data_IF_877992366602
#
_entry.id   IF_877992366602
#
_cell.length_a   1.000
_cell.length_b   1.000
_cell.length_c   1.000
_cell.angle_alpha   90.00
_cell.angle_beta   90.00
_cell.angle_gamma   90.00
#
_symmetry.space_group_name_H-M   'P 1'
#
loop_
_entity.id
_entity.type
_entity.pdbx_description
1 polymer ?
#
# COMPACT_ATOMS: atom_id res chain seq x y z
N UNK A 1 -24.26 -42.54 24.07
CA UNK A 1 -23.59 -43.16 22.82
C UNK A 1 -22.29 -42.55 21.84
N UNK A 2 -21.27 -42.85 22.40
CA UNK A 2 -20.41 -41.72 21.63
C UNK A 2 -20.05 -41.79 20.16
N UNK A 3 -19.37 -40.69 19.82
CA UNK A 3 -20.10 -40.73 18.39
C UNK A 3 -18.51 -40.97 17.50
N UNK A 4 -18.55 -41.58 16.55
CA UNK A 4 -18.08 -42.60 15.57
C UNK A 4 -17.37 -41.63 15.16
N UNK A 5 -15.66 -42.05 15.06
CA UNK A 5 -14.48 -41.08 14.37
C UNK A 5 -14.88 -40.67 12.88
N UNK A 6 -15.61 -40.83 12.02
CA UNK A 6 -15.87 -40.67 10.65
C UNK A 6 -17.08 -39.17 10.92
N UNK A 7 -17.62 -39.10 11.95
CA UNK A 7 -18.90 -38.09 12.17
C UNK A 7 -17.92 -36.74 12.48
N UNK A 8 -16.51 -36.80 13.06
CA UNK A 8 -15.97 -35.88 13.82
C UNK A 8 -15.03 -35.61 12.76
N UNK A 9 -14.19 -35.88 11.66
CA UNK A 9 -13.54 -35.58 10.46
C UNK A 9 -14.84 -34.92 9.36
N UNK A 10 -16.10 -35.40 9.32
CA UNK A 10 -16.94 -34.30 8.57
C UNK A 10 -17.73 -33.32 9.07
N UNK A 11 -17.28 -33.23 10.37
CA UNK A 11 -17.55 -31.77 11.24
C UNK A 11 -16.13 -31.14 11.26
N UNK A 12 -15.12 -31.38 11.53
CA UNK A 12 -13.90 -30.87 11.18
C UNK A 12 -13.38 -30.37 9.79
N UNK A 13 -13.78 -31.09 9.06
CA UNK A 13 -13.43 -30.77 7.71
C UNK A 13 -14.88 -29.55 6.99
N UNK A 14 -15.70 -29.39 7.81
CA UNK A 14 -16.82 -28.23 6.97
C UNK A 14 -16.49 -27.02 8.35
N UNK A 15 -16.08 -27.08 9.26
CA UNK A 15 -15.81 -26.13 10.03
C UNK A 15 -14.48 -25.74 9.46
N UNK A 16 -13.51 -25.83 8.84
CA UNK A 16 -12.24 -25.60 8.19
C UNK A 16 -12.98 -25.28 6.97
N UNK A 17 -13.81 -25.87 5.64
CA UNK A 17 -14.08 -24.95 5.12
C UNK A 17 -14.64 -23.64 5.33
N UNK A 18 -16.15 -23.90 5.70
CA UNK A 18 -16.79 -22.64 6.61
C UNK A 18 -15.72 -21.67 7.43
N UNK A 19 -14.30 -21.68 7.97
CA UNK A 19 -13.76 -20.90 8.69
C UNK A 19 -13.16 -20.47 7.51
N UNK A 20 -12.62 -21.07 6.34
CA UNK A 20 -12.05 -20.90 5.18
C UNK A 20 -12.67 -19.64 4.34
N UNK A 21 -14.42 -19.97 4.08
CA UNK A 21 -14.79 -19.26 3.20
C UNK A 21 -15.26 -17.58 4.54
N UNK A 22 -15.47 -18.04 5.47
CA UNK A 22 -15.80 -16.56 6.16
C UNK A 22 -14.51 -16.38 6.36
N UNK A 23 -12.98 -16.62 6.35
CA UNK A 23 -12.11 -15.64 6.34
C UNK A 23 -11.96 -15.03 4.97
N UNK A 24 -12.17 -15.64 3.95
CA UNK A 24 -12.38 -14.94 2.51
C UNK A 24 -13.17 -13.87 2.31
N UNK A 25 -14.52 -14.38 2.61
CA UNK A 25 -15.74 -13.19 2.59
C UNK A 25 -15.15 -12.50 4.05
N UNK A 26 -15.12 -12.39 4.98
CA UNK A 26 -14.13 -11.32 5.91
C UNK A 26 -13.12 -10.50 5.29
N UNK A 27 -12.51 -11.22 4.43
CA UNK A 27 -10.92 -10.78 4.16
C UNK A 27 -11.26 -9.27 2.94
N UNK A 28 -12.24 -10.24 2.20
CA UNK A 28 -13.03 -9.26 0.67
C UNK A 28 -14.13 -8.31 1.52
N UNK A 29 -14.61 -8.35 2.30
CA UNK A 29 -15.38 -7.49 2.91
C UNK A 29 -14.87 -6.41 3.66
N UNK A 30 -13.40 -6.62 5.17
CA UNK A 30 -13.10 -5.89 5.60
C UNK A 30 -12.33 -5.52 4.63
N UNK A 31 -11.43 -5.91 3.64
CA UNK A 31 -10.78 -4.68 2.62
C UNK A 31 -11.79 -4.07 1.78
N UNK A 32 -12.60 -4.48 1.07
CA UNK A 32 -13.46 -3.21 1.35
C UNK A 32 -14.03 -2.37 1.71
N UNK A 33 -14.78 -2.73 3.05
CA UNK A 33 -14.97 -1.41 4.02
C UNK A 33 -14.01 -0.77 4.46
N UNK A 34 -12.92 -0.95 4.52
CA UNK A 34 -11.71 -0.34 5.21
C UNK A 34 -11.71 0.36 4.23
N UNK A 35 -11.28 0.00 2.85
CA UNK A 35 -10.46 0.44 1.87
C UNK A 35 -12.16 1.36 1.34
N UNK A 36 -12.93 0.90 1.16
CA UNK A 36 -14.06 1.86 0.74
C UNK A 36 -14.49 2.82 2.27
N UNK A 37 -14.60 2.47 3.00
CA UNK A 37 -14.75 3.52 4.40
C UNK A 37 -13.70 4.09 5.05
N UNK A 38 -12.77 3.64 5.07
CA UNK A 38 -11.49 4.49 5.51
C UNK A 38 -10.74 5.72 4.54
N UNK A 39 -10.65 4.97 3.59
CA UNK A 39 -10.06 6.05 2.44
C UNK A 39 -11.53 7.07 2.37
N UNK A 40 -12.51 6.06 1.99
CA UNK A 40 -14.00 6.87 1.57
C UNK A 40 -14.21 7.93 2.52
N UNK A 41 -14.40 7.81 4.28
CA UNK A 41 -14.64 8.86 4.69
C UNK A 41 -13.81 9.82 5.31
N UNK A 42 -12.12 9.45 5.38
CA UNK A 42 -11.30 10.17 5.38
C UNK A 42 -11.18 11.37 4.51
N UNK A 43 -11.40 10.93 2.96
CA UNK A 43 -11.40 11.93 2.28
C UNK A 43 -12.84 12.66 2.08
N UNK A 44 -13.67 11.82 1.68
CA UNK A 44 -15.53 12.42 2.40
C UNK A 44 -15.61 13.52 3.10
N UNK A 45 -14.98 13.30 4.28
CA UNK A 45 -15.22 14.54 5.81
C UNK A 45 -14.66 15.34 5.18
N UNK A 46 -13.62 15.80 4.15
CA UNK A 46 -12.84 16.80 4.01
C UNK A 46 -12.93 17.41 2.43
N UNK A 47 -13.77 16.35 1.26
CA UNK A 47 -14.01 16.93 -0.05
C UNK A 47 -15.76 17.31 0.28
N UNK A 48 -15.74 18.59 0.14
CA UNK A 48 -16.91 19.25 -0.19
C UNK A 48 -17.72 18.80 -1.04
N UNK A 49 -19.05 18.00 -0.92
CA UNK A 49 -19.67 17.05 -1.63
C UNK A 49 -20.27 17.57 -2.85
N UNK A 50 -19.58 18.99 -3.35
CA UNK A 50 -20.83 19.40 -4.21
C UNK A 50 -19.05 19.44 -5.91
N UNK A 51 -18.43 18.85 -5.59
CA UNK A 51 -17.26 19.28 -6.78
C UNK A 51 -16.25 18.63 -7.29
N UNK A 52 -16.17 17.28 -6.81
CA UNK A 52 -15.28 16.71 -7.39
C UNK A 52 -15.60 15.22 -7.36
N UNK A 53 -15.58 13.61 -8.05
CA UNK A 53 -16.16 12.31 -7.76
C UNK A 53 -14.39 12.14 -6.57
N UNK A 54 -14.86 11.28 -6.35
CA UNK A 54 -14.30 10.84 -4.86
C UNK A 54 -12.47 9.44 -5.23
N UNK A 55 -12.90 9.24 -6.30
CA UNK A 55 -11.76 8.64 -7.11
C UNK A 55 -10.23 10.13 -7.52
N UNK A 56 -10.93 11.30 -8.09
CA UNK A 56 -9.95 12.41 -8.60
C UNK A 56 -9.61 12.88 -7.62
N UNK A 57 -10.33 12.63 -6.11
CA UNK A 57 -9.75 13.73 -4.99
C UNK A 57 -8.49 12.56 -4.59
N UNK A 58 -8.73 11.60 -4.47
CA UNK A 58 -7.43 10.41 -4.13
C UNK A 58 -6.39 10.91 -4.67
N UNK A 59 -6.53 10.64 -6.31
CA UNK A 59 -5.40 10.76 -6.71
C UNK A 59 -4.60 12.22 -6.79
N UNK A 60 -5.87 13.52 -7.02
CA UNK A 60 -5.17 14.50 -6.71
C UNK A 60 -4.43 14.93 -5.16
N UNK A 61 -4.10 14.13 -4.53
CA UNK A 61 -3.54 14.25 -2.80
C UNK A 61 -2.45 13.61 -3.04
N UNK A 62 -2.78 12.08 -3.68
CA UNK A 62 -1.38 11.49 -3.25
C UNK A 62 -0.22 11.69 -4.74
N UNK A 63 -0.88 12.41 -5.85
CA UNK A 63 0.35 12.88 -6.53
C UNK A 63 0.91 14.72 -6.48
N UNK A 64 0.36 14.28 -4.93
CA UNK A 64 0.88 15.99 -4.51
C UNK A 64 2.14 16.11 -4.25
N UNK A 65 2.71 14.18 -4.18
CA UNK A 65 3.92 14.06 -3.80
C UNK A 65 5.26 14.33 -4.77
N UNK A 66 4.39 13.86 -5.60
CA UNK A 66 5.16 14.32 -6.96
C UNK A 66 5.33 15.61 -7.30
N UNK A 67 4.44 16.62 -7.57
CA UNK A 67 4.65 17.85 -7.73
C UNK A 67 4.82 18.84 -7.06
N UNK A 68 4.96 18.70 -5.55
CA UNK A 68 4.91 20.23 -4.53
C UNK A 68 6.39 20.25 -4.29
N UNK A 69 6.81 21.35 -4.33
CA UNK A 69 7.99 21.99 -4.19
C UNK A 69 8.35 22.09 -2.57
N UNK A 70 9.24 20.91 -1.53
CA UNK A 70 9.55 21.52 -0.12
C UNK A 70 10.67 22.10 0.00
N UNK A 71 10.93 23.06 -0.90
CA UNK A 71 12.27 24.21 -0.41
C UNK A 71 11.65 25.62 -1.11
N UNK A 72 12.02 26.26 0.13
CA UNK A 72 11.42 27.68 0.68
C UNK A 72 12.34 28.56 0.21
N UNK A 73 11.55 29.78 -0.10
CA UNK A 73 12.94 30.57 -0.65
C UNK A 73 14.26 31.36 0.44
N UNK A 74 14.08 30.91 1.90
CA UNK A 74 14.61 30.82 2.82
C UNK A 74 15.72 29.47 2.86
N UNK A 75 15.59 28.21 2.11
CA UNK A 75 16.28 27.13 1.69
C UNK A 75 15.88 26.05 2.95
N UNK A 76 15.18 26.41 3.55
CA UNK A 76 14.60 25.54 4.75
C UNK A 76 13.23 24.54 4.10
N UNK A 77 13.74 23.34 4.03
CA UNK A 77 12.40 22.33 3.77
C UNK A 77 10.53 22.75 4.47
N UNK A 78 9.86 22.64 3.76
CA UNK A 78 8.63 22.50 4.26
C UNK A 78 7.71 21.48 3.46
N UNK A 79 7.05 21.01 4.18
CA UNK A 79 5.56 20.37 3.95
C UNK A 79 4.76 20.67 2.93
N UNK A 80 4.53 20.59 1.36
CA UNK A 80 4.10 21.09 0.22
C UNK A 80 2.27 20.57 0.26
N UNK A 81 1.79 21.31 -0.09
CA UNK A 81 0.14 20.98 0.31
C UNK A 81 -0.27 19.82 0.02
N UNK A 82 0.22 19.45 -1.42
CA UNK A 82 0.14 17.95 -1.69
C UNK A 82 0.21 17.01 -1.17
N UNK A 83 1.70 17.06 -0.54
CA UNK A 83 1.96 16.07 0.87
C UNK A 83 1.45 15.99 2.36
N UNK A 84 1.14 17.47 2.70
CA UNK A 84 0.14 17.53 3.90
C UNK A 84 -1.00 16.90 3.32
N UNK A 85 -2.28 16.79 2.72
CA UNK A 85 -3.30 15.74 2.33
C UNK A 85 -2.61 14.95 2.84
N UNK A 86 -1.89 14.11 2.05
CA UNK A 86 -1.47 12.37 2.41
C UNK A 86 -1.12 11.95 3.75
N UNK A 87 -0.25 12.93 4.05
CA UNK A 87 -0.07 13.18 5.82
C UNK A 87 -1.83 13.34 6.65
N UNK A 88 -2.06 14.17 6.34
CA UNK A 88 -3.40 13.96 7.09
C UNK A 88 -4.37 12.83 7.29
N UNK A 89 -3.97 12.41 5.66
CA UNK A 89 -5.52 11.36 5.62
C UNK A 89 -4.55 9.87 6.61
N UNK A 90 -3.10 9.59 6.54
CA UNK A 90 -2.54 9.20 7.28
C UNK A 90 -2.51 8.99 8.64
N UNK A 91 -2.67 10.65 9.27
CA UNK A 91 -2.62 10.76 10.53
C UNK A 91 -4.34 10.13 11.19
N UNK A 92 -5.29 10.93 10.37
CA UNK A 92 -7.02 10.48 10.81
C UNK A 92 -6.70 8.69 10.81
N UNK A 93 -6.55 7.90 9.87
CA UNK A 93 -6.39 6.79 9.75
C UNK A 93 -5.65 6.14 11.03
N UNK A 94 -4.45 6.79 11.74
CA UNK A 94 -4.01 5.85 12.92
C UNK A 94 -4.97 6.45 13.87
N UNK A 95 -5.61 7.78 13.99
CA UNK A 95 -6.01 7.89 14.74
C UNK A 95 -7.39 7.18 15.23
N UNK A 96 -7.94 7.04 14.01
CA UNK A 96 -9.07 6.16 14.11
C UNK A 96 -8.83 4.41 13.89
N UNK A 97 -7.78 3.71 14.47
CA UNK A 97 -7.40 2.12 14.31
C UNK A 97 -7.07 2.43 15.98
N UNK A 98 -6.59 3.24 16.65
CA UNK A 98 -6.45 3.67 17.84
C UNK A 98 -7.19 4.14 18.61
N UNK A 99 -8.31 4.91 18.88
CA UNK A 99 -9.98 5.02 18.80
C UNK A 99 -10.83 4.06 18.81
N UNK A 100 -10.82 3.17 18.10
CA UNK A 100 -11.13 1.66 17.91
C UNK A 100 -10.63 0.69 18.68
N UNK A 101 -9.36 0.88 19.57
CA UNK A 101 -8.91 0.10 20.09
C UNK A 101 -7.86 -1.41 19.09
N UNK A 102 -8.05 -1.05 17.95
CA UNK A 102 -7.69 -2.40 16.76
C UNK A 102 -6.59 -2.65 17.09
N UNK A 103 -6.82 -3.91 17.43
CA UNK A 103 -5.19 -4.60 17.56
C UNK A 103 -3.97 -4.11 16.79
N UNK A 104 -3.42 -4.32 17.70
CA UNK A 104 -1.86 -4.06 16.97
C UNK A 104 -1.53 -4.63 15.49
N UNK A 105 -1.69 -5.80 15.48
CA UNK A 105 -1.16 -6.78 14.58
C UNK A 105 -1.89 -6.24 13.18
N UNK A 106 -3.03 -6.35 13.14
CA UNK A 106 -4.23 -5.66 12.40
C UNK A 106 -3.94 -3.68 12.26
N UNK A 107 -3.35 -3.31 13.06
CA UNK A 107 -3.03 -2.20 12.66
C UNK A 107 -1.83 -1.52 11.83
N UNK A 108 -0.92 -2.68 12.11
CA UNK A 108 0.67 -3.28 11.80
C UNK A 108 0.12 -3.45 9.56
N UNK A 109 -0.88 -4.44 9.69
CA UNK A 109 -1.32 -4.75 8.49
C UNK A 109 -1.98 -4.21 7.35
N UNK A 110 -2.65 -3.00 8.27
CA UNK A 110 -3.49 -2.09 7.37
C UNK A 110 -2.67 -1.00 7.19
N UNK A 111 -2.04 -0.96 8.04
CA UNK A 111 -0.41 0.26 7.70
C UNK A 111 0.12 0.09 6.45
N UNK A 112 0.55 -1.72 6.61
CA UNK A 112 1.13 -2.25 5.77
C UNK A 112 0.48 -1.84 4.09
N UNK A 113 -0.98 -2.39 3.95
CA UNK A 113 -1.64 -2.21 3.17
C UNK A 113 -1.35 -1.19 2.47
N UNK A 114 -2.03 0.25 3.34
CA UNK A 114 -1.67 1.80 2.72
C UNK A 114 -0.35 1.89 2.09
N UNK A 115 0.68 1.55 3.16
CA UNK A 115 2.50 1.77 2.12
C UNK A 115 2.15 1.55 0.66
N UNK A 116 1.59 -0.02 0.74
CA UNK A 116 1.63 -0.66 -0.96
C UNK A 116 1.50 -0.05 -1.91
N UNK A 117 -0.11 0.49 -1.31
CA UNK A 117 -1.11 0.96 -2.31
C UNK A 117 -0.32 2.44 -2.43
N UNK A 118 -0.14 3.04 -1.34
CA UNK A 118 0.58 4.59 -1.69
C UNK A 118 1.72 4.24 -2.32
N UNK A 119 3.25 3.59 -2.62
CA UNK A 119 3.96 2.83 -3.47
C UNK A 119 3.35 2.51 -4.60
N UNK A 120 2.89 1.96 -4.83
CA UNK A 120 1.98 1.55 -6.56
C UNK A 120 1.19 2.64 -7.01
N UNK A 121 0.57 3.30 -6.34
CA UNK A 121 -0.46 4.57 -7.00
C UNK A 121 0.79 5.24 -7.28
N UNK A 122 1.49 5.84 -6.53
CA UNK A 122 2.83 6.91 -6.84
C UNK A 122 3.97 6.60 -7.66
N UNK A 123 4.65 5.36 -7.66
CA UNK A 123 5.68 4.47 -8.55
C UNK A 123 4.28 4.80 -9.89
N UNK A 124 3.39 3.92 -10.55
CA UNK A 124 2.55 4.72 -11.42
C UNK A 124 2.58 5.59 -12.23
N UNK A 125 2.38 6.31 -11.16
CA UNK A 125 2.17 8.18 -11.44
C UNK A 125 3.54 8.38 -12.01
N UNK A 126 4.54 7.81 -11.62
CA UNK A 126 5.98 8.82 -11.59
C UNK A 126 5.52 7.72 -13.21
N UNK A 127 5.87 6.86 -13.44
CA UNK A 127 6.47 6.31 -14.91
C UNK A 127 5.76 6.51 -15.89
N UNK A 128 4.14 6.60 -15.84
CA UNK A 128 3.65 7.87 -16.60
C UNK A 128 3.85 9.30 -17.08
N UNK A 129 4.44 9.75 -16.07
CA UNK A 129 5.09 10.89 -16.30
C UNK A 129 6.39 10.92 -16.99
N UNK A 130 7.05 9.78 -16.89
CA UNK A 130 8.18 9.93 -17.28
C UNK A 130 8.15 10.00 -19.22
N UNK A 131 6.67 9.61 -19.43
CA UNK A 131 6.28 9.23 -20.95
C UNK A 131 6.12 10.67 -21.72
N UNK A 132 6.27 11.90 -20.69
CA UNK A 132 6.12 13.03 -21.35
C UNK A 132 7.45 13.47 -21.42
N UNK A 133 8.11 13.98 -22.54
CA UNK A 133 9.12 14.47 -22.68
C UNK A 133 9.74 15.54 -21.97
N UNK A 134 11.35 15.43 -21.28
CA UNK A 134 11.59 16.52 -20.36
C UNK A 134 11.31 16.35 -18.68
N UNK A 135 9.89 15.20 -18.64
CA UNK A 135 9.97 15.09 -17.00
C UNK A 135 10.67 14.05 -15.83
N UNK A 136 11.81 13.65 -16.38
CA UNK A 136 12.67 13.27 -15.61
C UNK A 136 13.92 13.90 -15.96
N UNK A 137 14.12 14.93 -14.78
CA UNK A 137 14.91 15.70 -14.61
C UNK A 137 15.96 15.50 -12.90
N UNK A 138 17.12 15.45 -13.03
CA UNK A 138 17.95 15.78 -11.81
C UNK A 138 17.00 16.52 -10.56
N UNK A 139 16.14 17.91 -11.19
CA UNK A 139 16.27 18.85 -9.62
C UNK A 139 14.86 18.16 -9.74
N UNK A 140 14.41 17.45 -10.65
CA UNK A 140 12.87 16.90 -10.22
C UNK A 140 12.89 15.72 -9.32
N UNK A 141 13.91 14.62 -9.72
CA UNK A 141 14.37 13.91 -8.81
C UNK A 141 14.92 14.29 -7.27
N UNK A 142 15.70 15.15 -6.77
CA UNK A 142 15.48 16.09 -5.66
C UNK A 142 14.61 16.40 -5.04
N UNK A 143 13.73 16.99 -6.03
CA UNK A 143 12.42 17.29 -5.72
C UNK A 143 11.59 16.52 -4.62
N UNK A 144 11.23 15.68 -5.51
CA UNK A 144 10.27 14.64 -5.30
C UNK A 144 11.04 13.48 -3.87
N UNK A 145 12.55 13.33 -4.17
CA UNK A 145 13.06 12.94 -3.19
C UNK A 145 13.19 13.22 -1.35
N UNK A 146 13.16 14.93 -1.60
CA UNK A 146 12.55 15.79 -0.02
C UNK A 146 11.19 15.24 0.08
N UNK A 147 10.45 15.37 -1.11
CA UNK A 147 9.27 15.26 -0.05
C UNK A 147 8.89 13.74 0.68
N UNK A 148 9.82 12.42 -0.54
CA UNK A 148 9.89 11.72 -0.07
C UNK A 148 10.43 11.24 1.39
N UNK A 149 11.29 11.97 1.89
CA UNK A 149 11.97 11.70 2.91
C UNK A 149 10.97 12.97 3.95
N UNK A 150 10.56 13.44 3.93
CA UNK A 150 9.48 14.68 4.83
C UNK A 150 8.36 13.36 5.62
N UNK A 151 7.84 12.47 4.18
CA UNK A 151 6.76 11.46 4.31
C UNK A 151 7.95 10.77 5.34
N UNK A 152 8.57 10.04 5.08
CA UNK A 152 9.38 8.79 5.90
C UNK A 152 9.37 9.77 7.09
N UNK A 153 10.41 10.27 7.43
CA UNK A 153 10.30 11.40 8.75
C UNK A 153 8.86 11.07 9.33
N UNK A 154 8.13 11.56 9.05
CA UNK A 154 6.67 11.63 9.64
C UNK A 154 6.30 9.95 10.35
N UNK A 155 6.21 8.93 9.49
CA UNK A 155 6.15 7.62 9.19
C UNK A 155 7.04 6.83 10.47
N UNK A 156 8.39 7.41 10.45
CA UNK A 156 9.48 7.14 11.61
C UNK A 156 8.82 7.64 13.16
N UNK A 157 8.46 8.84 13.10
CA UNK A 157 7.86 9.53 13.84
C UNK A 157 7.15 8.92 15.03
N UNK A 158 5.52 7.85 13.62
CA UNK A 158 4.94 6.97 14.70
C UNK A 158 5.44 5.67 15.02
N UNK A 159 6.52 5.12 14.21
CA UNK A 159 6.86 3.99 14.79
C UNK A 159 6.97 3.07 13.93
N UNK A 160 6.32 3.58 12.93
CA UNK A 160 5.87 3.00 11.13
C UNK A 160 6.75 2.76 10.25
N UNK A 161 8.21 3.05 10.78
CA UNK A 161 9.48 2.98 9.66
C UNK A 161 9.81 1.79 8.90
N UNK A 162 9.80 0.40 10.00
CA UNK A 162 10.28 -0.29 9.24
C UNK A 162 8.99 -1.14 8.25
N UNK A 163 8.36 -1.28 8.75
CA UNK A 163 6.76 -1.49 7.57
C UNK A 163 6.83 -0.43 6.35
N UNK A 164 7.07 0.89 6.61
CA UNK A 164 7.18 1.84 5.79
C UNK A 164 8.29 1.67 4.66
N UNK A 165 9.57 1.15 5.44
CA UNK A 165 10.87 1.08 4.67
C UNK A 165 10.45 -0.15 3.22
N UNK A 166 9.93 -1.13 3.92
CA UNK A 166 9.35 -2.54 3.40
C UNK A 166 8.65 -2.65 1.70
N UNK A 167 7.36 -1.32 1.70
CA UNK A 167 6.37 -1.27 1.27
C UNK A 167 6.73 0.07 0.07
N UNK A 168 7.90 0.52 0.63
CA UNK A 168 7.55 1.95 -0.34
C UNK A 168 9.11 1.65 -1.16
N UNK A 169 9.71 0.51 -1.11
CA UNK A 169 11.08 0.24 -1.54
C UNK A 169 11.34 0.70 -3.04
N UNK A 170 10.11 0.25 -4.06
CA UNK A 170 10.46 0.70 -5.38
C UNK A 170 9.86 2.46 -5.65
N UNK A 171 9.37 3.07 -5.14
CA UNK A 171 9.19 4.34 -4.97
C UNK A 171 10.29 5.10 -4.87
N UNK A 172 10.89 4.41 -3.62
CA UNK A 172 12.36 4.39 -2.88
C UNK A 172 13.25 4.89 -4.03
N UNK A 173 13.65 3.50 -4.57
CA UNK A 173 14.51 3.30 -5.76
C UNK A 173 14.84 4.02 -6.88
N UNK A 174 13.10 4.15 -7.39
CA UNK A 174 13.00 4.90 -8.55
C UNK A 174 13.11 6.55 -8.37
N UNK A 175 12.70 7.06 -7.02
CA UNK A 175 13.10 8.47 -6.94
C UNK A 175 14.69 8.73 -6.66
N UNK A 176 15.19 7.98 -5.96
CA UNK A 176 16.42 7.75 -6.25
C UNK A 176 17.54 7.56 -7.38
N UNK A 177 17.44 7.01 -8.39
CA UNK A 177 17.85 6.75 -9.59
C UNK A 177 17.55 8.43 -10.11
N UNK A 178 16.72 9.19 -10.10
CA UNK A 178 16.19 10.25 -10.60
C UNK A 178 17.24 11.27 -9.84
N UNK A 179 17.35 10.95 -8.71
CA UNK A 179 17.81 12.35 -7.49
C UNK A 179 19.53 11.87 -7.86
N UNK A 180 19.86 10.86 -8.06
CA UNK A 180 21.26 10.25 -8.49
C UNK A 180 21.80 11.55 -9.72
N UNK A 181 23.07 12.07 -9.19
CA UNK A 181 23.98 13.31 -10.18
C UNK A 181 23.89 12.64 -11.59
N UNK A 182 23.82 13.25 -12.40
CA UNK A 182 23.88 12.92 -13.58
C UNK A 182 25.04 12.41 -14.26
N UNK A 183 26.72 12.93 -13.52
CA UNK A 183 27.72 12.71 -13.67
C UNK A 183 27.99 11.35 -13.42
N UNK A 184 27.40 10.40 -12.30
CA UNK A 184 27.11 9.72 -11.36
C UNK A 184 26.64 8.24 -12.34
N UNK A 185 25.34 8.70 -13.24
CA UNK A 185 24.25 8.03 -13.92
C UNK A 185 25.08 7.49 -15.49
N UNK A 186 25.74 8.40 -15.75
CA UNK A 186 26.63 9.07 -16.38
C UNK A 186 28.40 8.05 -16.74
N UNK A 187 28.39 7.66 -15.48
CA UNK A 187 29.26 6.46 -14.98
C UNK A 187 29.17 5.53 -14.87
N UNK A 188 27.81 5.22 -14.45
CA UNK A 188 27.47 3.88 -14.00
C UNK A 188 26.81 3.04 -15.33
N UNK A 189 27.21 1.32 -15.27
CA UNK A 189 26.59 0.40 -16.54
C UNK A 189 25.60 -0.28 -15.77
N UNK A 190 25.17 -1.06 -16.95
CA UNK A 190 23.46 -1.24 -16.43
C UNK A 190 23.67 -2.68 -15.18
N UNK A 191 24.49 -3.25 -15.57
CA UNK A 191 24.59 -3.88 -14.11
C UNK A 191 25.15 -3.55 -12.46
N UNK A 192 25.79 -2.09 -12.80
CA UNK A 192 25.78 -2.10 -11.31
C UNK A 192 24.62 -1.00 -10.70
N UNK A 193 23.65 0.08 -12.20
CA UNK A 193 22.29 0.34 -11.70
C UNK A 193 20.86 -0.95 -11.32
N UNK A 194 21.24 -1.77 -11.89
CA UNK A 194 20.63 -3.10 -11.89
C UNK A 194 20.67 -3.49 -10.36
N UNK A 195 22.26 -3.66 -10.07
CA UNK A 195 22.22 -3.65 -8.56
C UNK A 195 22.60 -2.68 -7.56
N UNK A 196 22.01 -1.72 -7.94
CA UNK A 196 22.38 -0.16 -6.90
C UNK A 196 20.20 -0.11 -6.79
N UNK A 197 19.69 -0.59 -7.87
CA UNK A 197 18.13 -0.13 -8.12
C UNK A 197 17.63 -1.40 -7.93
N UNK A 198 17.63 -2.40 -7.42
CA UNK A 198 16.91 -3.82 -6.91
C UNK A 198 15.46 -4.19 -7.10
N UNK A 199 15.34 -3.14 -6.23
CA UNK A 199 13.88 -3.46 -6.17
C UNK A 199 12.92 -2.73 -7.72
N UNK A 200 13.92 -2.13 -8.63
CA UNK A 200 12.91 -1.95 -10.21
C UNK A 200 13.36 -3.34 -10.91
N UNK A 201 12.16 -3.69 -11.30
CA UNK A 201 12.71 -4.65 -12.77
C UNK A 201 13.46 -3.85 -13.97
N UNK A 202 14.01 -5.01 -14.80
CA UNK A 202 14.10 -4.92 -15.90
C UNK A 202 13.86 -3.33 -17.09
N UNK A 203 12.24 -3.75 -17.21
CA UNK A 203 11.03 -2.52 -17.87
C UNK A 203 11.59 -1.65 -17.35
N UNK A 204 10.85 -1.26 -16.01
CA UNK A 204 11.17 0.19 -15.23
C UNK A 204 12.41 0.28 -15.11
N UNK A 205 13.41 -0.25 -14.79
CA UNK A 205 14.71 0.95 -14.74
C UNK A 205 15.23 1.16 -15.89
N UNK A 206 15.09 0.72 -17.18
CA UNK A 206 15.11 0.82 -18.59
C UNK A 206 13.76 1.73 -18.93
N UNK A 207 12.68 1.89 -18.74
CA UNK A 207 11.85 3.03 -19.23
C UNK A 207 12.59 4.51 -18.47
N UNK A 208 13.17 4.45 -17.18
CA UNK A 208 13.48 5.11 -16.72
C UNK A 208 15.00 6.03 -17.16
N UNK A 209 16.01 5.22 -17.92
CA UNK A 209 16.58 5.48 -18.26
C UNK A 209 16.68 6.24 -19.62
N UNK A 210 15.64 5.45 -20.59
CA UNK A 210 15.14 5.98 -21.60
C UNK A 210 15.11 7.28 -21.38
N UNK A 211 13.62 7.79 -20.38
CA UNK A 211 12.91 8.90 -20.83
C UNK A 211 14.12 9.94 -20.00
N UNK A 212 14.97 9.69 -18.90
CA UNK A 212 16.17 10.61 -18.66
C UNK A 212 16.72 11.25 -19.68
N UNK A 213 17.17 9.77 -20.59
CA UNK A 213 18.18 10.45 -21.90
C UNK A 213 17.04 10.84 -22.81
N UNK A 214 15.88 10.95 -23.32
CA UNK A 214 15.37 11.38 -24.74
C UNK A 214 15.83 12.53 -24.98
N UNK A 215 16.56 13.87 -24.04
CA UNK A 215 17.30 15.03 -24.83
C UNK A 215 18.24 15.22 -25.51
N UNK A 216 19.01 13.56 -25.24
CA UNK A 216 20.46 13.46 -25.98
C UNK A 216 20.51 12.01 -26.33
N UNK A 217 21.70 11.69 -27.13
CA UNK A 217 21.89 9.84 -27.18
C UNK A 217 21.98 9.39 -25.55
N UNK A 218 21.32 8.82 -25.15
CA UNK A 218 21.23 7.70 -24.24
C UNK A 218 22.66 7.02 -24.60
N UNK A 219 23.43 6.93 -23.09
CA UNK A 219 24.50 6.19 -23.39
C UNK A 219 24.36 4.60 -23.69
N UNK A 220 25.33 3.90 -24.40
CA UNK A 220 25.48 2.69 -24.65
C UNK A 220 25.53 1.51 -23.52
N UNK A 221 26.08 2.60 -22.33
CA UNK A 221 26.14 1.28 -21.45
C UNK A 221 25.35 1.16 -20.50
N UNK A 222 24.34 2.10 -20.84
CA UNK A 222 22.85 1.44 -19.99
C UNK A 222 22.07 0.54 -20.79
N UNK A 223 22.63 -0.13 -22.23
CA UNK A 223 21.37 -0.81 -22.52
C UNK A 223 21.63 -2.20 -21.44
N UNK A 224 20.43 -2.43 -21.46
CA UNK A 224 20.38 -4.10 -21.00
C UNK A 224 21.09 -5.01 -21.40
N UNK A 225 21.77 -6.07 -20.55
CA UNK A 225 22.23 -7.14 -20.79
C UNK A 225 21.81 -7.45 -21.53
N UNK A 226 22.28 -8.62 -23.07
CA UNK A 226 21.76 -9.57 -23.69
C UNK A 226 20.45 -10.80 -23.09
N UNK A 227 20.89 -11.05 -21.73
CA UNK A 227 19.94 -11.99 -20.96
C UNK A 227 18.68 -11.28 -21.01
N UNK A 228 18.57 -9.84 -20.60
CA UNK A 228 17.18 -9.30 -19.42
C UNK A 228 17.08 -8.44 -20.88
N UNK A 229 17.23 -8.47 -22.35
CA UNK A 229 16.50 -7.19 -23.68
C UNK A 229 15.25 -8.10 -23.68
N UNK A 230 14.90 -8.52 -23.28
CA UNK A 230 13.66 -9.31 -23.37
C UNK A 230 13.66 -8.84 -22.50
N UNK A 231 12.95 -9.06 -21.34
CA UNK A 231 12.32 -8.34 -20.20
C UNK A 231 12.55 -6.68 -19.93
N UNK A 232 13.70 -6.13 -20.25
CA UNK A 232 13.73 -4.74 -19.96
C UNK A 232 12.63 -4.17 -21.54
N UNK A 233 12.08 -4.81 -22.75
CA UNK A 233 11.52 -4.41 -23.62
C UNK A 233 10.26 -4.52 -23.06
N UNK A 234 9.91 -5.43 -22.03
CA UNK A 234 8.37 -6.09 -22.21
C UNK A 234 7.92 -4.41 -20.99
N UNK A 235 7.07 -3.97 -22.25
CA UNK A 235 6.31 -2.56 -21.24
C UNK A 235 4.65 -2.73 -20.64
N UNK A 236 4.52 -3.78 -20.71
CA UNK A 236 3.77 -4.63 -19.47
C UNK A 236 3.68 -4.56 -18.20
N UNK A 237 5.42 -4.69 -18.37
CA UNK A 237 5.88 -5.07 -16.49
C UNK A 237 6.50 -3.36 -16.02
N UNK A 238 5.90 -2.53 -16.85
CA UNK A 238 6.32 -1.29 -16.29
C UNK A 238 5.62 -0.94 -15.09
N UNK A 239 4.44 -0.72 -15.39
CA UNK A 239 3.06 -0.34 -13.96
C UNK A 239 2.70 -1.77 -13.02
N UNK A 240 2.91 -1.25 -11.31
CA UNK A 240 2.76 -2.08 -10.51
C UNK A 240 1.84 -2.25 -10.74
N UNK A 241 1.19 -3.99 -10.14
CA UNK A 241 -0.31 -4.07 -10.26
C UNK A 241 -0.55 -4.03 -8.69
N UNK A 242 -1.57 -4.07 -8.40
CA UNK A 242 -2.39 -3.85 -7.26
C UNK A 242 -2.78 -5.01 -6.35
N UNK A 243 -2.48 -6.21 -7.15
CA UNK A 243 -3.02 -7.41 -7.10
C UNK A 243 -1.89 -8.61 -5.78
N UNK A 244 -0.85 -7.91 -6.19
CA UNK A 244 0.12 -8.16 -4.76
C UNK A 244 0.22 -7.62 -3.27
N UNK A 245 -0.93 -7.86 -3.11
CA UNK A 245 -1.33 -6.95 -1.50
C UNK A 245 -0.86 -7.80 -0.54
N UNK A 246 -0.33 -7.09 0.63
CA UNK A 246 -0.07 -8.20 1.70
C UNK A 246 -1.25 -8.81 2.09
N UNK A 247 -0.93 -10.03 3.16
CA UNK A 247 -2.53 -11.06 3.39
C UNK A 247 -2.64 -10.30 4.97
N UNK A 248 -3.69 -10.03 4.94
CA UNK A 248 -4.68 -9.63 6.22
C UNK A 248 -4.77 -11.22 6.76
N UNK A 249 -3.68 -11.12 8.31
CA UNK A 249 -3.74 -12.25 9.47
C UNK A 249 -4.15 -12.25 10.49
N UNK A 250 -5.14 -12.72 10.96
CA UNK A 250 -5.89 -11.86 12.24
C UNK A 250 -5.00 -13.13 13.02
N UNK A 251 -5.14 -11.71 14.42
CA UNK A 251 -4.42 -12.47 15.25
C UNK A 251 -4.66 -13.44 16.03
N UNK A 252 -3.84 -14.73 16.60
CA UNK A 252 -4.23 -15.83 17.00
C UNK A 252 -4.34 -15.61 18.29
N UNK A 253 -3.83 -14.49 19.30
CA UNK A 253 -3.18 -14.61 20.24
C UNK A 253 -3.55 -12.92 20.67
N UNK A 254 -3.37 -12.45 22.65
CA UNK A 254 -3.05 -11.05 22.91
C UNK A 254 -4.58 -10.31 23.16
N UNK A 255 -5.69 -11.23 22.80
CA UNK A 255 -6.88 -10.22 22.84
C UNK A 255 -7.27 -10.34 24.29
N UNK A 256 -7.60 -9.17 25.23
CA UNK A 256 -7.40 -8.70 26.84
C UNK A 256 -9.22 -9.10 26.53
N UNK A 257 -9.67 -10.35 27.39
CA UNK A 257 -11.17 -10.29 27.61
C UNK A 257 -11.44 -9.95 29.06
N UNK A 258 -11.42 -8.54 29.60
CA UNK A 258 -11.98 -8.33 31.38
C UNK A 258 -12.93 -8.98 31.13
N UNK A 259 -13.17 -10.35 31.81
CA UNK A 259 -14.31 -11.37 32.35
C UNK A 259 -14.91 -10.09 33.28
N UNK A 260 -14.59 -9.56 33.88
CA UNK A 260 -15.23 -8.59 35.19
C UNK A 260 -15.79 -7.40 35.06
N UNK A 261 -15.62 -7.19 33.66
CA UNK A 261 -16.58 -5.62 33.44
C UNK A 261 -18.55 -6.32 32.15
N UNK A 262 -18.92 -5.91 32.74
CA UNK A 262 -20.66 -5.95 31.47
C UNK A 262 -19.99 -5.75 30.19
N UNK A 263 -20.41 -6.57 29.75
CA UNK A 263 -20.31 -5.82 28.01
C UNK A 263 -21.41 -5.35 27.51
N UNK A 264 -21.36 -3.98 27.34
CA UNK A 264 -22.65 -2.81 27.00
C UNK A 264 -22.43 -3.03 26.02
N UNK A 265 -22.28 -3.57 24.78
CA UNK A 265 -22.03 -3.44 23.58
C UNK A 265 -23.52 -4.48 22.73
N UNK A 266 -24.41 -3.85 22.36
CA UNK A 266 -25.70 -4.52 21.89
C UNK A 266 -25.32 -4.91 20.19
N UNK A 267 -23.92 -4.26 19.81
CA UNK A 267 -23.67 -4.83 18.87
C UNK A 267 -23.14 -6.33 18.99
N UNK A 268 -22.08 -6.29 19.96
CA UNK A 268 -21.48 -7.34 19.93
C UNK A 268 -22.74 -8.83 20.24
N UNK A 269 -23.40 -8.89 20.97
CA UNK A 269 -24.27 -9.86 21.70
C UNK A 269 -25.49 -9.79 20.15
N UNK A 270 -25.62 -9.28 19.19
CA UNK A 270 -25.69 -9.42 17.90
C UNK A 270 -25.06 -9.90 17.01
N UNK A 271 -23.86 -10.14 16.72
CA UNK A 271 -23.46 -10.61 16.14
C UNK A 271 -22.87 -12.03 16.74
N UNK A 272 -23.28 -12.04 18.21
CA UNK A 272 -22.89 -13.49 18.60
C UNK A 272 -23.83 -14.26 18.54
N UNK A 273 -24.93 -13.73 18.35
CA UNK A 273 -26.46 -14.28 18.37
C UNK A 273 -26.50 -14.86 17.06
N UNK A 274 -25.62 -14.18 15.93
CA UNK A 274 -25.46 -14.50 14.33
C UNK A 274 -24.80 -15.48 14.33
N UNK A 275 -23.87 -15.77 14.98
CA UNK A 275 -22.71 -16.81 15.17
C UNK A 275 -23.51 -17.73 16.27
N UNK A 276 -23.85 -17.86 16.95
CA UNK A 276 -24.45 -18.80 17.83
C UNK A 276 -25.61 -19.72 17.02
N UNK A 277 -26.56 -18.62 16.15
CA UNK A 277 -27.36 -19.41 15.05
C UNK A 277 -26.59 -20.12 13.84
N UNK A 278 -25.33 -19.45 13.18
CA UNK A 278 -25.30 -20.15 12.20
C UNK A 278 -24.43 -21.41 12.87
N UNK A 279 -23.64 -21.26 14.33
CA UNK A 279 -23.06 -22.83 14.70
C UNK A 279 -23.99 -23.98 15.19
N UNK A 280 -25.46 -23.01 15.23
CA UNK A 280 -26.68 -23.82 15.81
C UNK A 280 -27.77 -24.29 14.60
N UNK A 281 -27.23 -23.94 13.57
CA UNK A 281 -27.96 -24.45 11.78
C UNK A 281 -28.70 -26.04 12.24
N UNK A 282 -29.70 -25.98 11.09
CA UNK A 282 -30.91 -26.57 12.18
C UNK A 282 -30.21 -28.25 11.94
N UNK A 283 -30.21 -29.13 12.84
CA UNK A 283 -30.30 -30.39 12.96
C UNK A 283 -31.19 -30.81 11.90
N UNK A 284 -30.71 -31.66 10.19
CA UNK A 284 -31.44 -31.93 9.86
C UNK A 284 -32.40 -33.17 10.64
N UNK A 285 -33.83 -32.14 10.82
CA UNK A 285 -34.96 -33.32 11.29
C UNK A 285 -34.97 -34.38 9.76
N UNK A 286 -34.53 -35.72 9.98
CA UNK A 286 -34.80 -36.80 9.12
C UNK A 286 -36.39 -36.95 9.02
N UNK A 287 -36.67 -36.46 7.73
CA UNK A 287 -37.76 -36.95 7.07
C UNK A 287 -38.23 -38.47 6.91
N UNK A 288 -39.00 -39.24 7.37
CA UNK A 288 -39.48 -40.60 7.39
C UNK A 288 -40.35 -40.99 5.96
#
# INVERSE_FOLDING_TARGET
AAPTAGTLSSLGERVTAGTKEASSLCHEHLQHVLCSSFFTRAFLCRSNPLLLPPSQSMYSALFGLLDGNPFSDGGQLRVPGGLGSILEVLKEALQLLTAFQVHADITLQLCAYLFFFINASLFNALMDRGSVASFYQWSRGVQIRANLDLLMDWIQSVGLGDVASEFLQKLSAAVNLLATPKETLLQATWTSLRAEFAALNPAQLHHMLRAYGAGKSAPSRWRPSPEEEEDAARTGDILESFDCHPPLVLPSSCFHLELGKPVLEPALFQQLARLQEFAHGPTRASTR
#
